data_IF_345430788669
#
_entry.id   IF_345430788669
#
_cell.length_a   1.000
_cell.length_b   1.000
_cell.length_c   1.000
_cell.angle_alpha   90.00
_cell.angle_beta   90.00
_cell.angle_gamma   90.00
#
_symmetry.space_group_name_H-M   'P 1'
#
loop_
_entity.id
_entity.type
_entity.pdbx_description
1 polymer ?
#
# COMPACT_ATOMS: atom_id res chain seq x y z
N UNK A 1 0.33 -43.69 -0.91
CA UNK A 1 0.64 -43.66 -2.48
C UNK A 1 -0.49 -43.16 -2.51
N UNK A 2 -0.76 -41.85 -3.26
CA UNK A 2 -1.67 -41.42 -3.37
C UNK A 2 -1.46 -40.25 -5.18
N UNK A 3 -2.32 -40.99 -6.27
CA UNK A 3 -1.74 -40.51 -7.10
C UNK A 3 -2.52 -39.34 -7.74
N UNK A 4 -1.66 -38.32 -8.45
CA UNK A 4 -2.34 -37.29 -8.62
C UNK A 4 -2.44 -37.02 -10.05
N UNK A 5 -4.02 -36.64 -10.49
CA UNK A 5 -3.70 -36.74 -11.90
C UNK A 5 -3.74 -35.00 -12.60
N UNK A 6 -3.30 -35.34 -13.48
CA UNK A 6 -3.17 -33.94 -13.97
C UNK A 6 -3.94 -34.23 -15.53
N UNK A 7 -4.94 -32.83 -15.68
CA UNK A 7 -5.79 -32.93 -16.72
C UNK A 7 -5.20 -32.04 -17.57
N UNK A 8 -4.61 -31.97 -18.58
CA UNK A 8 -4.34 -30.78 -19.75
C UNK A 8 -5.51 -30.64 -20.20
N UNK A 9 -6.22 -29.31 -20.32
CA UNK A 9 -7.23 -29.18 -21.75
C UNK A 9 -6.19 -28.06 -22.59
N UNK A 10 -6.32 -28.30 -23.84
CA UNK A 10 -5.90 -27.37 -25.26
C UNK A 10 -7.20 -27.28 -25.63
N UNK A 11 -7.12 -25.93 -25.93
CA UNK A 11 -7.78 -26.03 -27.20
C UNK A 11 -7.03 -24.00 -28.15
N UNK A 12 -7.22 -24.29 -28.91
CA UNK A 12 -6.28 -23.22 -30.18
C UNK A 12 -7.91 -22.85 -30.50
N UNK A 13 -8.32 -21.62 -30.66
CA UNK A 13 -8.81 -21.29 -32.14
C UNK A 13 -7.90 -20.16 -32.65
N UNK A 14 -8.22 -20.17 -33.59
CA UNK A 14 -7.59 -19.18 -35.21
C UNK A 14 -8.45 -18.78 -35.89
N UNK A 15 -8.49 -17.30 -36.01
CA UNK A 15 -9.49 -16.88 -36.57
C UNK A 15 -9.03 -15.85 -37.14
N UNK A 16 -8.68 -16.21 -38.82
CA UNK A 16 -8.09 -15.00 -39.78
C UNK A 16 -9.34 -14.87 -40.69
N UNK A 17 -9.47 -13.64 -40.57
CA UNK A 17 -9.65 -12.70 -41.46
C UNK A 17 -9.68 -11.56 -42.64
N UNK A 18 -9.25 -12.00 -43.72
CA UNK A 18 -8.90 -10.92 -45.05
C UNK A 18 -9.68 -10.90 -45.39
N UNK A 19 -10.11 -9.32 -45.85
CA UNK A 19 -11.01 -8.35 -47.00
C UNK A 19 -9.58 -7.57 -47.71
N UNK A 20 -9.58 -7.65 -49.04
CA UNK A 20 -9.05 -6.87 -49.88
C UNK A 20 -10.20 -6.13 -50.44
N UNK A 21 -9.56 -4.70 -50.90
CA UNK A 21 -10.17 -3.56 -52.34
C UNK A 21 -9.59 -2.94 -52.38
N UNK A 22 -9.18 -3.26 -53.40
CA UNK A 22 -8.51 -2.33 -54.94
C UNK A 22 -9.54 -1.24 -54.92
N UNK A 23 -9.03 0.21 -55.31
CA UNK A 23 -9.11 1.07 -56.35
C UNK A 23 -8.09 2.56 -56.66
N UNK A 24 -8.07 2.34 -57.63
CA UNK A 24 -6.54 4.01 -57.81
C UNK A 24 -7.44 4.69 -57.98
N UNK A 25 -6.30 6.28 -57.70
CA UNK A 25 -5.94 7.91 -58.77
C UNK A 25 -5.60 7.86 -57.90
N UNK A 26 -4.52 8.59 -58.21
CA UNK A 26 -3.95 9.96 -58.06
C UNK A 26 -4.05 10.94 -58.91
N UNK A 27 -3.81 12.58 -58.62
CA UNK A 27 -2.71 13.08 -58.55
C UNK A 27 -2.77 14.47 -57.42
N UNK A 28 -1.56 14.68 -56.94
CA UNK A 28 -0.73 15.66 -56.38
C UNK A 28 -1.52 17.01 -55.52
N UNK A 29 -0.96 17.09 -54.67
CA UNK A 29 -1.03 18.58 -53.82
C UNK A 29 0.24 18.45 -52.50
N UNK A 30 0.93 18.68 -53.21
CA UNK A 30 2.53 19.43 -51.78
C UNK A 30 1.44 20.32 -50.92
N UNK A 31 1.05 19.53 -49.32
CA UNK A 31 1.02 20.10 -48.22
C UNK A 31 1.84 20.23 -47.63
N UNK A 32 3.13 20.98 -47.06
CA UNK A 32 3.80 20.99 -46.00
C UNK A 32 3.19 20.73 -44.61
N UNK A 33 2.89 19.47 -44.08
CA UNK A 33 2.23 19.22 -42.86
C UNK A 33 3.66 19.42 -41.55
N UNK A 34 3.16 20.61 -41.23
CA UNK A 34 4.45 20.54 -39.96
C UNK A 34 3.59 19.08 -39.42
N UNK A 35 4.61 18.48 -38.33
CA UNK A 35 4.54 17.80 -37.03
C UNK A 35 4.00 18.34 -35.87
N UNK A 36 2.96 17.73 -35.26
CA UNK A 36 2.73 18.63 -33.83
C UNK A 36 3.95 18.41 -33.09
N UNK A 37 4.18 19.28 -32.21
CA UNK A 37 5.51 18.83 -31.38
C UNK A 37 4.38 17.45 -30.34
N UNK A 38 5.67 17.05 -30.02
CA UNK A 38 5.42 16.06 -29.41
C UNK A 38 5.02 16.36 -27.62
N UNK A 39 3.62 16.50 -27.54
CA UNK A 39 3.20 17.13 -26.16
C UNK A 39 4.23 15.90 -25.13
N UNK A 40 5.46 16.76 -24.40
CA UNK A 40 6.13 16.02 -23.76
C UNK A 40 4.85 15.45 -21.97
N UNK A 41 4.67 14.50 -21.73
CA UNK A 41 3.72 14.29 -20.81
C UNK A 41 4.48 14.54 -19.28
N UNK A 42 4.34 15.40 -19.16
CA UNK A 42 5.35 15.86 -17.63
C UNK A 42 4.97 15.36 -16.39
N UNK A 43 5.89 13.93 -16.50
CA UNK A 43 4.94 12.82 -15.24
C UNK A 43 5.00 14.38 -13.30
N UNK A 44 4.18 14.21 -13.25
CA UNK A 44 3.57 15.42 -12.50
C UNK A 44 4.17 13.70 -10.89
N UNK A 45 5.55 14.10 -10.61
CA UNK A 45 6.14 13.53 -9.39
C UNK A 45 5.45 14.49 -8.12
N UNK A 46 5.06 13.83 -7.70
CA UNK A 46 4.15 14.68 -6.61
C UNK A 46 5.15 13.88 -4.99
N UNK A 47 5.88 15.12 -4.98
CA UNK A 47 6.77 14.94 -3.57
C UNK A 47 5.94 15.00 -2.23
N UNK A 48 5.83 14.16 -1.52
CA UNK A 48 5.08 13.96 -0.12
C UNK A 48 5.89 15.08 0.75
N UNK A 49 5.55 16.14 1.21
CA UNK A 49 6.06 17.15 1.36
C UNK A 49 6.01 16.34 3.41
N UNK A 50 7.19 16.10 3.87
CA UNK A 50 7.80 16.02 5.08
C UNK A 50 7.89 16.86 6.03
N UNK A 51 7.46 16.33 7.13
CA UNK A 51 8.15 17.29 8.25
C UNK A 51 9.71 16.84 9.08
N UNK A 52 10.86 17.22 9.37
CA UNK A 52 12.02 16.43 9.88
C UNK A 52 11.13 15.95 11.56
N UNK A 53 12.17 15.00 12.52
CA UNK A 53 11.99 14.86 13.62
C UNK A 53 12.35 16.00 14.91
N UNK A 54 10.98 15.63 15.38
CA UNK A 54 10.48 16.73 16.58
C UNK A 54 11.03 16.85 17.99
N UNK A 55 11.55 15.22 17.87
CA UNK A 55 12.12 14.39 19.49
C UNK A 55 11.08 14.04 19.83
N UNK A 56 9.71 14.32 19.98
CA UNK A 56 8.65 13.92 20.69
C UNK A 56 8.74 12.21 20.60
N UNK A 57 8.50 11.52 21.59
CA UNK A 57 7.97 10.01 21.71
C UNK A 57 6.62 9.60 22.21
N UNK A 58 5.80 8.37 21.17
CA UNK A 58 4.31 8.56 22.06
C UNK A 58 4.60 6.91 21.92
N UNK A 59 3.98 6.01 23.04
CA UNK A 59 4.18 5.06 22.88
C UNK A 59 2.73 4.58 23.14
N UNK A 60 2.38 3.22 22.10
CA UNK A 60 0.74 3.22 22.15
C UNK A 60 1.03 1.75 22.67
N UNK A 61 0.20 1.17 23.49
CA UNK A 61 0.64 -0.08 23.93
C UNK A 61 -0.45 -1.34 23.08
N UNK A 62 0.24 -2.69 22.80
CA UNK A 62 -0.82 -3.39 22.18
C UNK A 62 -1.45 -4.44 23.12
N UNK A 63 -2.42 -4.67 23.47
CA UNK A 63 -3.12 -5.50 24.29
C UNK A 63 -3.47 -6.70 23.83
N UNK A 64 -4.02 -7.48 24.32
CA UNK A 64 -4.97 -9.04 23.76
C UNK A 64 -5.87 -8.94 22.90
N UNK A 65 -6.54 -7.69 22.95
CA UNK A 65 -7.77 -7.32 22.23
C UNK A 65 -7.77 -5.57 21.81
N UNK A 66 -6.92 -4.63 22.45
CA UNK A 66 -6.95 -3.38 21.72
C UNK A 66 -5.35 -2.64 21.93
N UNK A 67 -5.45 -1.48 21.34
CA UNK A 67 -4.48 -0.68 21.28
C UNK A 67 -4.93 0.43 22.40
N UNK A 68 -3.92 0.82 23.21
CA UNK A 68 -3.87 1.88 23.77
C UNK A 68 -2.99 2.74 23.92
N UNK A 69 -3.30 4.60 23.93
CA UNK A 69 -4.15 4.71 23.10
C UNK A 69 -4.63 4.12 21.99
N UNK A 70 -6.44 4.10 21.66
CA UNK A 70 -6.53 3.96 20.47
C UNK A 70 -6.94 5.01 19.21
N UNK A 71 -7.47 6.41 20.05
CA UNK A 71 -7.69 7.32 19.18
C UNK A 71 -6.94 8.62 20.13
N UNK A 72 -6.04 9.41 19.37
CA UNK A 72 -4.95 10.13 19.88
C UNK A 72 -4.19 11.16 18.60
N UNK A 73 -3.84 12.11 19.11
CA UNK A 73 -3.22 13.09 17.89
C UNK A 73 -1.98 13.59 18.24
N UNK A 74 -1.22 13.31 17.78
CA UNK A 74 0.55 14.26 17.81
C UNK A 74 1.09 15.29 16.62
N UNK A 75 1.95 15.62 16.56
CA UNK A 75 2.41 16.76 15.83
C UNK A 75 3.56 16.17 14.90
N UNK A 76 3.35 16.17 13.70
CA UNK A 76 4.06 16.16 12.79
C UNK A 76 5.66 15.58 13.12
N UNK A 77 6.33 14.60 12.91
CA UNK A 77 7.75 14.61 13.22
C UNK A 77 8.03 13.78 14.66
N UNK A 78 6.92 13.28 15.34
CA UNK A 78 6.36 12.39 16.08
C UNK A 78 7.13 10.80 15.67
N UNK A 79 7.62 10.30 16.77
CA UNK A 79 7.94 9.05 16.68
C UNK A 79 6.81 8.47 17.70
N UNK A 80 5.94 7.30 16.88
CA UNK A 80 5.45 6.59 17.75
C UNK A 80 6.10 4.94 17.69
N UNK A 81 6.18 4.55 18.86
CA UNK A 81 6.56 3.18 19.23
C UNK A 81 5.04 2.45 19.80
N UNK A 82 5.09 1.09 18.94
CA UNK A 82 3.99 0.13 19.44
C UNK A 82 4.71 -1.08 20.63
N UNK A 83 4.31 -1.06 21.33
CA UNK A 83 4.93 -2.20 22.58
C UNK A 83 3.48 -3.08 22.66
N UNK A 84 4.06 -4.68 22.10
CA UNK A 84 3.56 -5.97 22.55
C UNK A 84 3.75 -6.06 23.78
N UNK A 85 2.56 -5.65 24.73
CA UNK A 85 2.27 -6.11 26.19
C UNK A 85 1.06 -7.26 26.15
N UNK A 86 0.53 -7.36 25.26
CA UNK A 86 -1.02 -8.52 25.47
C UNK A 86 0.60 -9.96 25.40
N UNK A 87 -0.54 -10.91 25.63
CA UNK A 87 0.31 -12.52 25.77
C UNK A 87 -0.20 -13.16 24.30
N UNK A 88 -0.72 -12.55 23.19
CA UNK A 88 -1.19 -12.70 22.04
C UNK A 88 0.37 -12.24 20.96
N UNK A 89 0.23 -12.56 19.55
CA UNK A 89 0.78 -12.33 18.52
C UNK A 89 -0.37 -11.27 17.88
N UNK A 90 0.69 -10.62 17.47
CA UNK A 90 -0.39 -9.17 17.02
C UNK A 90 0.42 -8.62 15.32
N UNK A 91 -0.31 -8.16 14.53
CA UNK A 91 0.27 -6.89 13.89
C UNK A 91 -0.33 -5.90 13.62
N UNK A 92 0.21 -4.36 12.62
CA UNK A 92 -0.32 -3.38 13.02
C UNK A 92 -0.26 -2.69 11.21
N UNK A 93 -1.63 -3.31 10.92
CA UNK A 93 -2.27 -2.95 9.75
C UNK A 93 -2.51 -1.66 9.35
N UNK A 94 -2.08 -0.43 8.42
CA UNK A 94 -2.88 0.21 7.84
C UNK A 94 -4.42 -0.14 7.38
N UNK A 95 -5.44 0.21 7.48
CA UNK A 95 -7.10 -0.16 7.26
C UNK A 95 -7.20 -0.33 5.89
N UNK A 96 -6.34 -0.10 5.16
CA UNK A 96 -5.92 -0.41 3.10
C UNK A 96 -5.72 -1.48 3.12
N UNK A 97 -4.66 -2.59 4.36
CA UNK A 97 -3.44 -3.39 3.59
C UNK A 97 -4.84 -4.71 4.63
N UNK A 98 -5.18 -5.82 4.04
CA UNK A 98 -5.86 -6.61 4.12
C UNK A 98 -5.19 -7.59 5.70
N UNK A 99 -3.82 -8.03 5.29
CA UNK A 99 -3.39 -9.10 5.95
C UNK A 99 -1.55 -8.71 6.31
N UNK A 100 -0.80 -9.48 6.25
CA UNK A 100 0.97 -9.66 6.71
C UNK A 100 1.28 -9.57 5.59
N UNK A 101 0.55 -10.43 4.17
CA UNK A 101 1.02 -10.63 3.21
C UNK A 101 0.74 -9.39 2.15
N UNK A 102 -0.03 -8.54 2.29
CA UNK A 102 -0.34 -7.25 1.65
C UNK A 102 0.32 -6.65 2.22
N UNK A 103 1.11 -6.42 3.60
CA UNK A 103 1.77 -5.32 4.15
C UNK A 103 3.33 -6.01 3.63
N UNK A 104 3.34 -6.76 3.74
CA UNK A 104 4.92 -7.09 2.99
C UNK A 104 5.52 -6.47 1.80
N UNK A 105 4.27 -7.04 0.68
CA UNK A 105 4.22 -6.56 -0.15
C UNK A 105 4.23 -5.12 -0.32
N UNK A 106 3.66 -4.28 0.24
CA UNK A 106 3.55 -2.83 -0.05
C UNK A 106 5.12 -2.35 0.80
N UNK A 107 5.59 -2.55 2.13
CA UNK A 107 6.87 -2.80 1.96
C UNK A 107 8.10 -2.80 1.41
N UNK A 108 7.82 -3.79 0.32
CA UNK A 108 8.61 -4.47 -0.45
C UNK A 108 8.87 -3.03 -1.77
N UNK A 109 7.78 -2.73 -1.91
CA UNK A 109 7.60 -1.82 -3.33
C UNK A 109 7.64 -0.39 -2.69
N UNK A 110 6.85 0.06 -1.62
CA UNK A 110 6.58 1.49 -1.41
C UNK A 110 7.69 1.56 -0.13
N UNK A 111 8.83 2.96 -0.48
CA UNK A 111 9.57 3.16 1.14
C UNK A 111 9.49 5.13 1.16
N UNK A 112 7.88 5.24 0.76
CA UNK A 112 7.36 6.61 0.89
C UNK A 112 6.87 6.82 2.82
N UNK A 113 7.09 7.75 3.13
CA UNK A 113 7.17 8.08 4.72
C UNK A 113 6.06 7.23 5.21
N UNK A 114 4.82 7.23 4.01
CA UNK A 114 3.59 6.67 4.46
C UNK A 114 3.48 5.41 4.36
N UNK A 115 4.42 4.56 4.30
CA UNK A 115 4.42 3.10 4.18
C UNK A 115 4.79 2.88 5.56
N UNK A 116 3.44 1.96 6.19
CA UNK A 116 4.17 1.34 7.88
C UNK A 116 3.43 0.49 7.75
N UNK A 117 3.84 -0.41 9.25
CA UNK A 117 2.97 -1.52 9.80
C UNK A 117 4.24 -2.43 10.41
N UNK A 118 3.31 -3.84 11.08
CA UNK A 118 4.65 -5.01 11.08
C UNK A 118 3.76 -5.83 10.78
N UNK A 119 4.33 -6.87 10.41
CA UNK A 119 3.56 -8.23 10.20
C UNK A 119 3.69 -8.80 11.80
N UNK A 120 2.40 -9.95 11.46
CA UNK A 120 2.47 -10.56 13.33
C UNK A 120 3.60 -11.47 13.48
N UNK A 121 4.31 -12.40 12.50
CA UNK A 121 5.48 -13.04 13.06
C UNK A 121 7.10 -11.79 13.44
N UNK A 122 6.99 -10.87 13.06
CA UNK A 122 7.76 -9.61 13.67
C UNK A 122 7.21 -8.67 14.88
N UNK A 123 5.93 -8.65 15.19
CA UNK A 123 5.36 -7.96 16.46
C UNK A 123 4.63 -9.57 17.58
N UNK A 124 5.30 -10.02 18.46
CA UNK A 124 5.72 -11.07 18.99
C UNK A 124 5.17 -10.17 20.39
N UNK A 125 4.60 -11.20 21.90
CA UNK A 125 4.68 -10.79 23.06
C UNK A 125 6.09 -10.46 23.37
N UNK A 126 6.12 -8.91 23.82
CA UNK A 126 7.37 -8.51 24.55
C UNK A 126 8.22 -7.72 23.18
N UNK A 127 7.66 -7.48 21.85
CA UNK A 127 8.55 -6.71 20.54
C UNK A 127 7.79 -5.21 20.84
N UNK A 128 8.51 -4.84 20.07
CA UNK A 128 8.13 -3.03 20.00
C UNK A 128 8.53 -2.92 18.68
N UNK A 129 7.51 -2.04 17.77
CA UNK A 129 8.23 -1.54 16.76
C UNK A 129 8.13 0.04 16.56
N UNK A 130 8.56 0.72 15.72
CA UNK A 130 8.72 1.67 15.71
C UNK A 130 8.21 2.73 14.64
N UNK A 131 7.73 3.75 14.02
CA UNK A 131 7.42 4.71 12.89
C UNK A 131 7.48 6.21 13.29
N UNK A 132 8.42 6.98 12.41
CA UNK A 132 8.00 8.36 12.36
C UNK A 132 6.90 9.18 11.56
N UNK A 133 6.14 9.25 12.43
CA UNK A 133 4.81 10.34 11.62
C UNK A 133 5.30 11.92 10.96
N UNK A 134 5.68 11.75 9.79
CA UNK A 134 6.21 13.04 9.58
C UNK A 134 5.48 13.42 8.58
N UNK A 135 4.31 13.01 7.82
CA UNK A 135 3.10 13.56 7.14
C UNK A 135 1.68 13.49 7.55
N UNK A 136 1.43 14.65 7.97
CA UNK A 136 0.07 15.56 8.44
C UNK A 136 -0.75 14.85 7.39
N UNK A 137 -1.69 13.85 8.23
CA UNK A 137 -2.81 13.06 8.25
C UNK A 137 -3.61 12.36 9.15
N UNK A 138 -4.91 11.23 8.40
CA UNK A 138 -5.10 10.45 9.71
C UNK A 138 -4.72 9.18 9.55
N UNK A 139 -4.26 8.32 10.23
CA UNK A 139 -3.79 6.46 9.89
C UNK A 139 -4.61 5.97 10.62
N UNK A 140 -5.88 5.59 10.25
CA UNK A 140 -6.09 4.57 10.43
C UNK A 140 -5.44 2.92 10.66
N UNK A 141 -5.62 1.90 11.73
CA UNK A 141 -4.98 0.93 11.55
C UNK A 141 -5.55 -0.02 12.56
N UNK A 142 -5.63 -1.42 12.00
CA UNK A 142 -5.67 -2.31 12.95
C UNK A 142 -4.71 -3.50 13.01
N UNK A 143 -5.34 -4.56 13.88
CA UNK A 143 -4.69 -6.13 14.11
C UNK A 143 -5.47 -6.87 13.15
N UNK A 144 -5.34 -7.49 12.41
CA UNK A 144 -5.98 -8.33 11.62
C UNK A 144 -6.50 -9.95 12.34
N UNK A 145 -5.43 -10.20 13.58
CA UNK A 145 -5.81 -11.65 14.47
C UNK A 145 -7.30 -11.08 15.33
N UNK A 146 -7.26 -9.53 15.67
CA UNK A 146 -8.23 -9.63 16.47
C UNK A 146 -9.32 -8.70 16.07
N UNK A 147 -9.06 -8.51 15.14
CA UNK A 147 -10.00 -7.11 14.62
C UNK A 147 -10.50 -7.01 12.88
N UNK A 148 -10.61 -5.92 12.38
CA UNK A 148 -11.36 -5.35 11.48
C UNK A 148 -11.21 -3.73 11.19
N UNK A 149 -11.28 -3.40 10.28
CA UNK A 149 -10.79 -1.45 9.91
C UNK A 149 -12.58 -1.50 11.02
N UNK A 150 -12.05 -0.13 11.74
CA UNK A 150 -12.82 -0.19 12.63
C UNK A 150 -13.53 -0.64 13.68
N UNK A 151 -13.45 -1.95 13.76
CA UNK A 151 -14.11 -3.07 14.37
C UNK A 151 -12.86 -3.69 15.61
N UNK A 152 -13.09 -4.12 16.99
CA UNK A 152 -12.13 -5.14 17.30
C UNK A 152 -11.09 -3.99 17.85
N UNK A 153 -9.86 -4.66 17.18
CA UNK A 153 -8.69 -4.41 17.60
C UNK A 153 -8.01 -2.96 16.36
N UNK A 154 -8.79 -2.40 16.88
CA UNK A 154 -8.33 -0.70 15.76
C UNK A 154 -7.70 0.09 16.77
N UNK A 155 -7.32 1.45 15.86
CA UNK A 155 -6.81 3.19 16.67
C UNK A 155 -6.39 3.59 15.55
N UNK A 156 -7.04 4.89 16.19
CA UNK A 156 -6.52 5.94 14.83
C UNK A 156 -5.92 7.25 15.29
N UNK A 157 -4.83 7.41 14.30
CA UNK A 157 -3.76 8.29 15.13
C UNK A 157 -3.98 9.47 13.84
N UNK A 158 -4.18 10.77 14.41
CA UNK A 158 -3.78 12.28 13.72
C UNK A 158 -3.17 12.81 13.49
N UNK A 159 -2.39 13.00 12.80
CA UNK A 159 -0.79 13.88 12.29
C UNK A 159 -1.46 14.91 12.14
N UNK A 160 -0.64 16.47 12.88
CA UNK A 160 -1.25 17.47 12.32
C UNK A 160 0.71 18.67 12.05
#
# INVERSE_FOLDING_TARGET
MVTVKISLFSAVLISTIALTACGPDAPDAASSGAKPPSEVEAEVTTTIATVPPNGEVITIQALDNSFRPFDFEIAAGTEVIFDNRGQNDHNILPDTIKDDVGLTALLATDTSPTAWGVASPDFVPGDTYSHLFNVPGTYNYYCSIHGAPGAGMYGTLTVS
#
